data_IF_871802737578
#
_entry.id   IF_871802737578
#
_cell.length_a   1.000
_cell.length_b   1.000
_cell.length_c   1.000
_cell.angle_alpha   90.00
_cell.angle_beta   90.00
_cell.angle_gamma   90.00
#
_symmetry.space_group_name_H-M   'P 1'
#
loop_
_entity.id
_entity.type
_entity.pdbx_description
1 polymer ?
#
# COMPACT_ATOMS: atom_id res chain seq x y z
N UNK A 1 4.48 1.13 0.37
CA UNK A 1 4.53 2.81 1.16
C UNK A 1 5.83 3.69 0.52
N UNK A 2 6.86 3.44 0.77
CA UNK A 2 7.46 4.50 -0.53
C UNK A 2 6.99 5.22 -1.46
N UNK A 3 6.93 4.15 -2.57
CA UNK A 3 6.12 4.50 -3.94
C UNK A 3 5.17 5.30 -3.83
N UNK A 4 4.22 5.04 -2.67
CA UNK A 4 2.94 5.73 -2.43
C UNK A 4 3.21 7.34 -1.40
N UNK A 5 4.71 6.79 -0.77
CA UNK A 5 4.23 8.49 -0.44
C UNK A 5 5.29 9.92 -1.44
N UNK A 6 6.04 8.82 -2.34
CA UNK A 6 7.08 10.11 -3.66
C UNK A 6 5.95 11.00 -3.94
N UNK A 7 4.73 9.95 -4.57
CA UNK A 7 3.89 10.57 -5.71
C UNK A 7 2.86 10.62 -4.77
N UNK A 8 2.71 10.74 -3.78
CA UNK A 8 1.54 11.68 -3.17
C UNK A 8 2.32 12.97 -3.08
N UNK A 9 3.70 12.85 -2.86
CA UNK A 9 4.76 13.99 -2.42
C UNK A 9 4.43 14.89 -3.72
N UNK A 10 4.94 14.20 -5.33
CA UNK A 10 5.05 14.61 -6.15
C UNK A 10 3.32 15.81 -6.64
N UNK A 11 2.38 14.98 -5.90
CA UNK A 11 0.73 15.69 -6.36
C UNK A 11 0.96 16.56 -5.53
N UNK A 12 1.28 17.08 -4.26
CA UNK A 12 1.90 18.29 -3.25
C UNK A 12 0.58 18.25 -2.13
N UNK A 13 0.28 16.28 -2.27
CA UNK A 13 -0.61 16.00 -1.09
C UNK A 13 -0.01 15.80 0.16
N UNK A 14 1.12 15.66 0.11
CA UNK A 14 2.05 15.33 1.54
C UNK A 14 3.62 16.19 0.58
N UNK A 15 4.49 16.83 2.19
CA UNK A 15 5.41 17.58 2.37
C UNK A 15 6.55 17.13 3.20
N UNK A 16 7.75 17.65 2.69
CA UNK A 16 9.00 17.11 3.77
C UNK A 16 9.65 15.98 3.08
N UNK A 17 10.87 15.53 3.99
CA UNK A 17 11.55 14.26 3.58
C UNK A 17 10.67 12.82 3.70
N UNK A 18 11.37 11.85 2.70
CA UNK A 18 10.88 10.76 2.63
C UNK A 18 11.27 9.97 3.55
N UNK A 19 12.43 10.00 3.75
CA UNK A 19 12.98 9.23 4.82
C UNK A 19 12.39 9.65 6.38
N UNK A 20 12.11 10.66 6.65
CA UNK A 20 11.16 11.46 7.97
C UNK A 20 10.15 10.70 8.50
N UNK A 21 9.02 10.35 6.66
CA UNK A 21 8.01 10.04 6.64
C UNK A 21 8.22 8.08 6.66
N UNK A 22 9.32 8.08 6.66
CA UNK A 22 8.58 6.50 5.95
C UNK A 22 9.90 5.61 7.84
N UNK A 23 10.34 6.54 8.53
CA UNK A 23 10.72 6.09 9.93
C UNK A 23 9.58 6.42 11.00
N UNK A 24 8.60 7.11 10.78
CA UNK A 24 7.67 7.53 11.04
C UNK A 24 6.35 6.62 10.96
N UNK A 25 6.16 5.69 9.59
CA UNK A 25 5.20 5.04 9.19
C UNK A 25 4.10 5.57 8.46
N UNK A 26 4.74 6.90 8.05
CA UNK A 26 3.58 7.92 7.63
C UNK A 26 2.72 7.25 6.35
N UNK A 27 3.42 6.05 5.70
CA UNK A 27 2.64 4.94 4.79
C UNK A 27 1.37 4.52 5.51
N UNK A 28 0.72 4.37 6.29
CA UNK A 28 -0.08 3.54 6.60
C UNK A 28 -1.14 3.91 6.74
N UNK A 29 -1.48 5.55 6.64
CA UNK A 29 -2.35 6.66 6.97
C UNK A 29 -3.15 5.81 5.47
N UNK A 30 -2.08 6.13 4.34
CA UNK A 30 -2.83 5.24 3.18
C UNK A 30 -2.90 4.30 3.04
N UNK A 31 -2.53 3.02 3.49
CA UNK A 31 -2.24 1.87 3.24
C UNK A 31 -2.42 1.42 4.46
N UNK A 32 -3.40 1.29 5.39
CA UNK A 32 -3.43 0.60 6.54
C UNK A 32 -3.55 -0.78 6.56
N UNK A 33 -3.52 -1.74 5.58
CA UNK A 33 -3.07 -2.84 5.32
C UNK A 33 -2.25 -3.79 4.79
N UNK A 34 -1.79 -5.06 4.68
CA UNK A 34 -0.33 -5.61 4.54
C UNK A 34 -0.61 -5.08 3.01
N UNK A 35 0.87 -5.48 2.28
CA UNK A 35 1.09 -5.69 0.60
C UNK A 35 0.07 -6.68 0.06
N UNK A 36 0.45 -7.81 0.66
CA UNK A 36 -0.71 -9.22 0.46
C UNK A 36 -0.55 -10.42 1.37
N UNK A 37 -0.71 -11.41 0.52
CA UNK A 37 -1.21 -12.01 1.45
C UNK A 37 -0.98 -13.70 0.44
N UNK A 38 -0.72 -14.81 1.24
CA UNK A 38 -0.32 -16.14 0.34
C UNK A 38 -1.94 -16.66 -0.06
N UNK A 39 -2.43 -17.26 -1.01
CA UNK A 39 -3.20 -17.01 -1.70
C UNK A 39 -3.12 -18.91 -2.34
N UNK A 40 -3.90 -19.85 -1.83
CA UNK A 40 -4.42 -21.12 -2.26
C UNK A 40 -5.76 -21.49 -2.57
N UNK A 41 -6.16 -22.62 -1.85
CA UNK A 41 -7.52 -23.27 -1.86
C UNK A 41 -8.15 -22.09 -0.65
N UNK A 42 -7.77 -21.14 0.05
CA UNK A 42 -8.19 -20.45 0.74
C UNK A 42 -7.93 -18.98 0.50
N UNK A 43 -8.57 -17.60 0.22
CA UNK A 43 -8.10 -16.51 0.01
C UNK A 43 -6.75 -15.96 0.45
N UNK A 44 -7.11 -16.15 2.04
CA UNK A 44 -6.24 -15.59 2.84
C UNK A 44 -5.62 -17.44 3.07
N UNK A 45 -4.51 -17.72 2.48
CA UNK A 45 -4.30 -18.96 2.42
C UNK A 45 -3.31 -19.59 3.54
N UNK A 46 -3.45 -20.34 4.85
CA UNK A 46 -2.51 -20.96 5.92
C UNK A 46 -1.12 -20.62 5.50
N UNK A 47 -0.26 -20.61 6.49
CA UNK A 47 0.70 -20.90 7.02
C UNK A 47 2.32 -19.39 6.75
N UNK A 48 1.34 -18.16 6.93
CA UNK A 48 2.26 -17.09 6.85
C UNK A 48 3.47 -16.95 7.54
N UNK A 49 2.53 -17.47 9.22
CA UNK A 49 3.27 -17.27 10.23
C UNK A 49 3.42 -18.60 10.77
N UNK A 50 4.62 -19.38 10.29
CA UNK A 50 4.96 -20.99 11.35
C UNK A 50 5.57 -20.61 12.39
N UNK A 51 5.50 -21.57 12.93
CA UNK A 51 6.20 -21.43 14.50
C UNK A 51 7.56 -20.79 14.20
N UNK A 52 7.95 -19.55 15.31
CA UNK A 52 8.87 -19.24 15.32
C UNK A 52 8.89 -17.67 14.83
N UNK A 53 8.04 -17.60 13.97
CA UNK A 53 7.82 -16.30 13.23
C UNK A 53 6.86 -15.41 14.09
N UNK A 54 6.86 -13.88 14.55
CA UNK A 54 6.07 -13.02 14.40
C UNK A 54 6.14 -11.91 13.92
N UNK A 55 4.83 -11.25 14.01
CA UNK A 55 3.95 -10.51 13.21
C UNK A 55 4.64 -8.93 13.89
N UNK A 56 4.80 -8.35 12.82
CA UNK A 56 4.91 -6.72 13.52
C UNK A 56 4.87 -6.21 13.98
N UNK A 57 4.67 -5.16 14.96
CA UNK A 57 3.51 -4.40 15.70
C UNK A 57 3.40 -2.88 15.23
N UNK A 58 4.51 -2.79 14.42
CA UNK A 58 4.20 -1.54 13.19
C UNK A 58 3.06 -1.39 12.39
N UNK A 59 2.87 0.42 12.41
CA UNK A 59 1.53 0.39 11.59
C UNK A 59 1.85 0.14 10.27
N UNK A 60 0.89 -0.51 9.51
CA UNK A 60 0.67 -1.09 8.23
C UNK A 60 1.23 -2.97 8.47
N UNK A 61 2.67 -2.74 8.86
CA UNK A 61 3.20 -3.88 8.76
C UNK A 61 2.32 -5.09 9.64
N UNK A 62 1.77 -4.55 10.77
CA UNK A 62 1.11 -5.56 11.62
C UNK A 62 -0.48 -6.04 11.08
N UNK A 63 -0.59 -5.34 10.00
CA UNK A 63 -1.36 -6.00 8.75
C UNK A 63 -0.73 -7.38 8.03
N UNK A 64 0.30 -7.14 7.54
CA UNK A 64 0.86 -8.29 6.83
C UNK A 64 0.39 -9.70 7.47
N UNK A 65 -0.32 -10.35 6.35
CA UNK A 65 -0.38 -12.12 6.42
C UNK A 65 0.50 -12.88 6.45
N UNK A 66 1.88 -12.23 6.39
CA UNK A 66 2.46 -13.38 6.34
C UNK A 66 4.17 -12.08 6.21
N UNK A 67 5.13 -12.69 6.87
CA UNK A 67 6.55 -11.88 7.03
C UNK A 67 7.61 -13.54 6.66
N UNK A 68 7.19 -14.07 5.98
CA UNK A 68 7.84 -15.45 5.34
C UNK A 68 8.82 -14.61 4.18
N UNK A 69 10.12 -15.31 3.86
CA UNK A 69 10.82 -14.89 2.39
C UNK A 69 9.90 -15.98 1.45
N UNK A 70 10.16 -15.23 0.47
CA UNK A 70 9.14 -15.76 -0.90
C UNK A 70 9.92 -16.90 -1.31
N UNK A 71 9.68 -18.10 -1.31
CA UNK A 71 10.06 -19.19 -2.01
C UNK A 71 9.32 -19.47 -3.17
N UNK A 72 10.41 -20.29 -4.00
CA UNK A 72 9.65 -20.74 -5.39
C UNK A 72 8.24 -22.06 -4.96
N UNK A 73 7.14 -21.77 -5.68
CA UNK A 73 5.82 -22.25 -5.65
C UNK A 73 5.25 -21.80 -4.97
N UNK A 74 5.41 -20.68 -3.79
CA UNK A 74 4.37 -20.31 -3.17
C UNK A 74 3.27 -19.13 -4.39
N UNK A 75 1.96 -18.82 -4.22
CA UNK A 75 1.46 -18.18 -4.66
C UNK A 75 0.76 -16.91 -3.58
N UNK A 76 1.01 -15.55 -4.44
CA UNK A 76 0.86 -14.48 -3.40
C UNK A 76 0.47 -13.27 -3.74
N UNK A 77 -0.88 -12.70 -3.29
CA UNK A 77 -1.13 -11.30 -3.90
C UNK A 77 -0.65 -10.44 -3.63
N UNK A 78 -0.21 -9.28 -4.63
CA UNK A 78 0.48 -7.75 -4.55
C UNK A 78 -0.91 -7.34 -4.95
N UNK A 79 -0.88 -6.59 -3.71
CA UNK A 79 -2.54 -5.50 -3.77
C UNK A 79 -1.98 -3.89 -2.84
N UNK A 80 -0.94 -3.02 -3.53
CA UNK A 80 -0.56 -1.98 -2.98
C UNK A 80 -2.04 -1.60 -3.04
N UNK A 81 -2.65 -0.68 -2.04
CA UNK A 81 -3.80 0.93 -1.97
C UNK A 81 -3.41 1.89 -1.45
N UNK A 82 -4.24 2.82 -1.85
CA UNK A 82 -3.92 4.48 -1.19
C UNK A 82 -5.49 4.56 -1.32
N UNK A 83 -5.87 5.16 0.09
CA UNK A 83 -7.46 5.26 0.51
C UNK A 83 -7.13 6.49 1.72
N UNK A 84 -7.63 7.43 1.20
CA UNK A 84 -8.32 8.80 2.06
C UNK A 84 -9.28 8.44 3.10
N UNK A 85 -8.70 7.52 4.30
CA UNK A 85 -10.00 7.12 5.48
C UNK A 85 -9.25 8.24 6.64
N UNK A 86 -10.85 8.65 7.07
CA UNK A 86 -11.32 9.96 7.48
C UNK A 86 -10.52 9.96 8.61
N UNK A 87 -11.20 8.47 9.70
CA UNK A 87 -10.72 8.19 11.03
C UNK A 87 -8.75 8.03 11.10
N UNK A 88 -8.31 7.48 9.89
CA UNK A 88 -6.52 8.05 9.90
C UNK A 88 -6.31 8.98 9.77
N UNK A 89 -6.67 9.88 8.47
CA UNK A 89 -6.38 11.40 8.67
C UNK A 89 -7.09 11.95 9.54
N UNK A 90 -7.76 12.00 10.48
CA UNK A 90 -8.43 12.13 11.86
C UNK A 90 -6.94 12.18 12.90
N UNK A 91 -6.34 10.88 13.14
CA UNK A 91 -5.51 10.73 13.71
C UNK A 91 -4.51 11.40 13.86
N UNK A 92 -4.05 11.17 12.48
CA UNK A 92 -2.25 11.94 11.89
C UNK A 92 -2.93 13.29 11.62
N UNK A 93 -3.82 13.94 11.22
CA UNK A 93 -4.11 15.76 12.32
C UNK A 93 -3.93 15.91 13.36
N UNK A 94 -3.87 14.98 14.08
CA UNK A 94 -4.07 15.44 15.44
C UNK A 94 -2.79 14.76 16.58
N UNK A 95 -1.92 14.20 15.89
CA UNK A 95 -0.77 14.49 15.81
C UNK A 95 0.26 15.48 15.71
N UNK A 96 1.05 16.72 16.19
CA UNK A 96 1.31 17.57 15.51
C UNK A 96 2.67 17.24 14.41
N UNK A 97 3.37 16.10 15.04
CA UNK A 97 4.72 15.99 13.96
C UNK A 97 3.94 15.40 12.44
N UNK A 98 3.08 14.18 12.65
CA UNK A 98 2.84 13.65 11.74
C UNK A 98 2.08 14.74 10.71
N UNK A 99 1.03 15.62 11.77
CA UNK A 99 0.28 16.39 10.60
C UNK A 99 1.11 17.61 10.04
N UNK A 100 2.21 18.16 9.92
CA UNK A 100 3.53 19.50 9.83
C UNK A 100 3.81 18.34 8.18
N UNK A 101 3.31 16.87 8.22
CA UNK A 101 3.91 16.60 6.53
C UNK A 101 2.69 16.74 5.50
N UNK A 102 1.62 17.28 6.12
CA UNK A 102 0.21 16.97 5.28
C UNK A 102 -0.06 18.16 4.65
N UNK A 103 -0.30 18.43 3.52
CA UNK A 103 -1.31 19.26 2.70
C UNK A 103 -2.52 19.63 2.97
N UNK A 104 -3.26 19.87 4.02
CA UNK A 104 -4.36 19.65 4.56
C UNK A 104 -5.71 19.79 3.65
N UNK A 105 -4.93 21.69 3.12
CA UNK A 105 -6.22 21.87 1.48
C UNK A 105 -6.16 20.79 0.75
N UNK A 106 -5.30 20.32 0.16
CA UNK A 106 -5.12 19.13 -0.64
C UNK A 106 -5.69 18.04 -0.24
N UNK A 107 -5.60 17.37 1.02
CA UNK A 107 -5.95 16.43 1.55
C UNK A 107 -7.93 16.18 1.54
N UNK A 108 -8.44 17.56 1.85
CA UNK A 108 -9.83 17.72 1.97
C UNK A 108 -10.16 17.74 1.03
N UNK A 109 -9.95 18.07 -0.14
CA UNK A 109 -10.64 17.57 -1.70
C UNK A 109 -10.24 16.27 -2.34
N UNK A 110 -9.78 15.26 -1.56
CA UNK A 110 -9.75 13.85 -1.66
C UNK A 110 -10.25 12.87 -0.78
N UNK A 111 -11.09 13.53 0.37
CA UNK A 111 -12.17 12.91 1.71
C UNK A 111 -12.90 12.60 1.02
N UNK A 112 -13.62 12.77 -0.32
CA UNK A 112 -14.99 11.98 -0.84
C UNK A 112 -14.57 11.33 -1.99
N UNK A 113 -12.94 11.08 -2.14
CA UNK A 113 -12.28 9.78 -3.08
C UNK A 113 -12.73 8.40 -2.75
N UNK A 114 -12.63 8.31 -1.40
CA UNK A 114 -12.24 6.62 -1.07
C UNK A 114 -10.68 6.58 -1.59
N UNK A 115 -10.60 5.29 -2.44
CA UNK A 115 -9.32 5.20 -2.30
C UNK A 115 -8.98 4.11 -4.63
N UNK A 116 -7.93 3.55 -4.21
CA UNK A 116 -7.44 3.17 -5.00
C UNK A 116 -6.54 1.91 -4.72
N UNK A 117 -7.05 0.81 -5.06
CA UNK A 117 -6.60 -1.02 -4.93
C UNK A 117 -6.24 -2.18 -6.19
N UNK A 118 -5.13 -1.75 -6.73
CA UNK A 118 -4.29 -2.58 -7.56
C UNK A 118 -3.97 -4.21 -7.38
N UNK A 119 -4.72 -5.43 -7.70
CA UNK A 119 -4.34 -6.25 -6.98
C UNK A 119 -3.76 -7.48 -8.25
N UNK A 120 -2.56 -8.21 -7.75
CA UNK A 120 -2.46 -9.01 -8.55
C UNK A 120 -2.05 -10.49 -8.03
N UNK A 121 -2.76 -11.70 -8.86
CA UNK A 121 -2.11 -12.94 -8.31
C UNK A 121 -0.36 -13.23 -9.04
N UNK A 122 0.36 -13.47 -7.92
CA UNK A 122 1.60 -13.54 -8.61
C UNK A 122 2.41 -15.36 -8.12
N UNK A 123 2.70 -15.97 -9.35
CA UNK A 123 3.48 -17.05 -8.74
C UNK A 123 4.61 -17.05 -8.35
N UNK A 124 5.70 -17.59 -7.32
CA UNK A 124 7.29 -17.41 -7.08
C UNK A 124 7.82 -18.67 -8.15
N UNK A 125 8.91 -17.91 -8.75
CA UNK A 125 9.63 -18.62 -9.47
C UNK A 125 11.01 -18.63 -9.19
N UNK A 126 12.02 -19.92 -10.11
CA UNK A 126 13.58 -19.54 -9.17
C UNK A 126 14.32 -18.21 -9.33
N UNK A 127 13.70 -18.05 -10.59
CA UNK A 127 14.26 -16.49 -11.00
C UNK A 127 13.24 -15.14 -10.71
N UNK A 128 12.65 -15.07 -10.32
CA UNK A 128 11.54 -13.94 -10.01
C UNK A 128 9.73 -14.23 -9.98
N UNK A 129 8.96 -13.75 -11.05
CA UNK A 129 7.87 -14.41 -10.46
C UNK A 129 6.68 -14.40 -11.48
N UNK A 130 5.76 -14.91 -11.96
CA UNK A 130 4.38 -14.79 -13.06
C UNK A 130 3.67 -14.72 -12.14
N UNK A 131 2.76 -13.71 -13.12
CA UNK A 131 1.63 -12.90 -12.69
C UNK A 131 0.02 -13.62 -13.21
N UNK A 132 -0.56 -14.38 -12.71
CA UNK A 132 -1.25 -14.98 -13.53
C UNK A 132 -2.65 -13.80 -13.55
N UNK A 133 -2.41 -12.60 -13.03
CA UNK A 133 -3.70 -12.08 -13.40
C UNK A 133 -3.45 -11.15 -14.51
N UNK A 134 -4.68 -11.29 -15.62
CA UNK A 134 -4.55 -10.57 -16.69
C UNK A 134 -5.62 -9.64 -16.69
N UNK A 135 -5.66 -8.55 -16.88
CA UNK A 135 -6.35 -7.40 -16.93
C UNK A 135 -6.09 -5.94 -17.32
N UNK A 136 -6.81 -4.94 -17.82
CA UNK A 136 -5.88 -3.89 -18.06
C UNK A 136 -5.73 -3.33 -17.11
N UNK A 137 -4.22 -2.60 -17.05
CA UNK A 137 -3.98 -2.06 -16.25
C UNK A 137 -3.35 -0.09 -16.27
N UNK A 138 -3.09 0.14 -17.60
CA UNK A 138 -3.03 1.25 -17.79
C UNK A 138 -3.89 2.35 -17.87
N UNK A 139 -3.90 3.52 -18.27
CA UNK A 139 -4.39 4.42 -18.36
C UNK A 139 -4.59 5.32 -19.91
N UNK A 140 -5.99 4.97 -20.84
CA UNK A 140 -5.76 5.57 -21.91
C UNK A 140 -5.63 6.89 -22.09
N UNK A 141 -4.31 7.32 -22.10
CA UNK A 141 -3.84 8.94 -21.89
C UNK A 141 -4.60 10.03 -23.16
N UNK A 142 -6.05 9.24 -23.84
CA UNK A 142 -6.73 10.27 -24.51
C UNK A 142 -7.79 10.92 -24.25
N UNK A 143 -7.78 10.90 -22.77
CA UNK A 143 -8.98 12.08 -22.22
C UNK A 143 -8.50 12.43 -21.11
N UNK A 144 -9.51 13.66 -20.94
CA UNK A 144 -8.64 14.49 -19.85
C UNK A 144 -9.58 13.89 -18.25
N UNK A 145 -8.46 14.34 -17.62
CA UNK A 145 -8.75 13.93 -16.01
C UNK A 145 -8.54 12.54 -15.54
N UNK A 146 -8.44 12.05 -14.36
CA UNK A 146 -7.82 11.06 -13.23
C UNK A 146 -6.50 10.23 -13.72
N UNK A 147 -5.50 10.86 -12.53
CA UNK A 147 -4.35 10.31 -11.86
C UNK A 147 -4.25 9.46 -11.28
N UNK A 148 -4.43 7.63 -12.15
CA UNK A 148 -4.37 6.41 -11.41
C UNK A 148 -2.43 6.75 -11.26
N UNK A 149 -2.06 6.73 -10.38
CA UNK A 149 -0.04 6.56 -10.02
C UNK A 149 -0.72 5.35 -10.29
N UNK A 150 0.43 5.52 -11.32
CA UNK A 150 0.83 3.32 -12.01
C UNK A 150 1.77 3.09 -11.34
N UNK A 151 1.59 2.58 -9.93
CA UNK A 151 2.56 1.75 -8.95
C UNK A 151 2.96 0.71 -10.05
N UNK A 152 3.75 0.25 -11.04
CA UNK A 152 4.52 0.16 -11.59
C UNK A 152 6.33 -0.10 -11.24
#
# INVERSE_FOLDING_TARGET
ERRILESLKEEDIIRGDIGDMMDRRLGAVFMPHGLGHLLGIDAHDPGGYPEGLERPEEPGLRSLRTTRELKQGMVITVEPGCDFIDALLGQARDDPICSSFFNWEKIEMYRSFGGVRIESNVYVTAQGCKNLTNCPRERNRSGNGWCALAFT
#
